data_IF_295279099218
#
_entry.id   IF_295279099218
#
_cell.length_a   1.000
_cell.length_b   1.000
_cell.length_c   1.000
_cell.angle_alpha   90.00
_cell.angle_beta   90.00
_cell.angle_gamma   90.00
#
_symmetry.space_group_name_H-M   'P 1'
#
loop_
_entity.id
_entity.type
_entity.pdbx_description
1 polymer ?
#
# COMPACT_ATOMS: atom_id res chain seq x y z
N UNK A 1 -1.03 16.08 -0.96
CA UNK A 1 -1.89 15.21 -0.27
C UNK A 1 -1.07 13.10 0.03
N UNK A 2 -1.04 13.32 1.23
CA UNK A 2 -0.56 11.81 1.62
C UNK A 2 -1.69 11.20 2.22
N UNK A 3 -2.20 10.17 2.03
CA UNK A 3 -2.82 9.05 2.93
C UNK A 3 -2.15 7.96 3.00
N UNK A 4 -2.74 7.50 4.26
CA UNK A 4 -1.94 6.19 4.72
C UNK A 4 -3.60 5.07 5.55
N UNK A 5 -3.41 3.74 5.37
CA UNK A 5 -4.37 3.61 5.80
C UNK A 5 -3.85 2.28 7.03
N UNK A 6 -4.68 2.44 8.37
CA UNK A 6 -3.69 1.54 8.72
C UNK A 6 -4.67 0.18 9.73
N UNK A 7 -4.45 -0.69 10.13
CA UNK A 7 -5.75 -1.41 11.08
C UNK A 7 -4.64 -3.31 10.86
N UNK A 8 -5.66 -4.06 11.53
CA UNK A 8 -5.07 -5.20 12.21
C UNK A 8 -4.68 -6.30 10.35
N UNK A 9 -4.32 -7.42 10.59
CA UNK A 9 -3.93 -8.25 9.13
C UNK A 9 -5.65 -8.51 9.05
N UNK A 10 -5.81 -8.45 7.38
CA UNK A 10 -7.10 -8.96 7.07
C UNK A 10 -8.00 -7.96 7.43
N UNK A 11 -7.80 -6.94 8.21
CA UNK A 11 -9.11 -5.67 7.61
C UNK A 11 -9.11 -5.13 6.88
N UNK A 12 -9.18 -5.93 5.23
CA UNK A 12 -9.17 -5.18 4.26
C UNK A 12 -8.45 -3.86 4.02
N UNK A 13 -7.57 -3.71 4.35
CA UNK A 13 -6.72 -2.42 3.94
C UNK A 13 -6.12 -2.08 2.37
N UNK A 14 -5.62 -3.58 1.81
CA UNK A 14 -5.24 -3.55 0.66
C UNK A 14 -6.31 -3.61 -0.37
N UNK A 15 -7.81 -4.06 0.02
CA UNK A 15 -8.81 -3.62 -0.83
C UNK A 15 -9.04 -2.32 -0.88
N UNK A 16 -9.03 -1.90 0.48
CA UNK A 16 -9.57 -0.26 0.36
C UNK A 16 -8.60 0.72 -0.27
N UNK A 17 -7.27 0.69 0.14
CA UNK A 17 -6.32 1.29 -0.54
C UNK A 17 -6.54 1.42 -2.47
N UNK A 18 -6.92 0.23 -2.52
CA UNK A 18 -6.92 -0.11 -4.50
C UNK A 18 -8.38 0.63 -4.66
N UNK A 19 -9.23 0.24 -3.89
CA UNK A 19 -10.80 1.46 -4.26
C UNK A 19 -10.55 2.89 -4.73
N UNK A 20 -9.60 3.22 -3.51
CA UNK A 20 -9.30 4.81 -3.08
C UNK A 20 -8.78 5.21 -4.18
N UNK A 21 -7.47 4.53 -4.48
CA UNK A 21 -6.52 5.18 -5.73
C UNK A 21 -7.46 5.26 -7.02
N UNK A 22 -8.20 3.97 -7.48
CA UNK A 22 -8.87 3.62 -8.11
C UNK A 22 -10.28 5.15 -8.89
N UNK A 23 -10.86 5.40 -7.69
CA UNK A 23 -11.76 6.51 -7.35
C UNK A 23 -10.96 7.89 -7.80
N UNK A 24 -9.87 8.09 -7.63
CA UNK A 24 -9.09 9.49 -7.51
C UNK A 24 -8.45 9.22 -9.00
N UNK A 25 -7.79 8.49 -9.26
CA UNK A 25 -7.59 8.37 -10.48
C UNK A 25 -9.05 8.71 -12.11
N UNK A 26 -9.83 8.04 -11.86
CA UNK A 26 -11.39 8.53 -12.05
C UNK A 26 -11.50 9.27 -12.45
N UNK A 27 -11.25 10.26 -11.18
CA UNK A 27 -11.38 11.89 -11.08
C UNK A 27 -10.21 12.63 -11.68
N UNK A 28 -9.22 12.29 -12.23
CA UNK A 28 -8.14 12.92 -13.07
C UNK A 28 -6.96 13.28 -12.21
N UNK A 29 -7.19 12.52 -10.94
CA UNK A 29 -6.10 13.20 -9.98
C UNK A 29 -4.50 11.76 -10.39
N UNK A 30 -3.32 12.70 -10.26
CA UNK A 30 -2.17 11.55 -10.34
C UNK A 30 -2.21 10.66 -8.38
N UNK A 31 -2.28 9.52 -8.89
CA UNK A 31 -2.21 8.62 -7.80
C UNK A 31 -0.75 7.95 -7.45
N UNK A 32 0.40 8.08 -6.67
CA UNK A 32 1.10 6.90 -6.39
C UNK A 32 0.67 6.07 -5.05
N UNK A 33 0.47 4.68 -5.51
CA UNK A 33 0.09 3.66 -4.40
C UNK A 33 1.95 3.00 -3.84
N UNK A 34 2.01 3.21 -2.43
CA UNK A 34 2.94 2.42 -1.94
C UNK A 34 2.34 1.79 -0.15
N UNK A 35 3.16 0.77 -0.17
CA UNK A 35 3.14 -0.22 1.13
C UNK A 35 3.98 -0.67 1.86
N UNK A 36 4.07 -0.62 3.03
CA UNK A 36 5.06 -1.23 3.79
C UNK A 36 5.15 -2.15 4.59
N UNK A 37 5.84 -3.41 4.57
CA UNK A 37 7.36 -3.20 4.42
C UNK A 37 7.34 -3.34 3.01
N UNK A 38 8.05 -2.83 1.69
CA UNK A 38 8.02 -3.56 0.42
C UNK A 38 7.98 -2.35 -0.37
N UNK A 39 7.55 -0.81 -0.23
CA UNK A 39 8.03 0.19 -1.05
C UNK A 39 8.49 0.64 -2.17
N UNK A 40 10.31 -0.03 -1.82
CA UNK A 40 11.54 0.28 -2.44
C UNK A 40 11.59 -1.02 -2.27
N UNK A 41 13.16 -0.97 -3.56
CA UNK A 41 13.61 -2.60 -4.24
C UNK A 41 15.04 -3.01 -2.94
N UNK A 42 15.06 -2.35 -1.88
CA UNK A 42 15.11 -2.41 -0.65
C UNK A 42 14.35 -3.37 0.51
N UNK A 43 13.72 -2.11 0.62
CA UNK A 43 12.17 -2.74 1.56
C UNK A 43 11.38 -4.46 0.96
N UNK A 44 11.63 -4.51 -0.25
CA UNK A 44 11.02 -5.80 -0.21
C UNK A 44 11.97 -6.65 0.00
N UNK A 45 13.44 -6.46 -0.04
CA UNK A 45 14.69 -7.56 0.81
C UNK A 45 14.20 -7.05 2.28
N UNK A 46 14.14 -6.32 2.60
CA UNK A 46 13.70 -6.36 4.46
C UNK A 46 12.32 -6.87 4.68
N UNK A 47 11.83 -6.90 3.46
CA UNK A 47 10.13 -7.56 3.96
C UNK A 47 10.26 -9.16 3.83
N UNK A 48 11.07 -10.06 2.94
CA UNK A 48 11.64 -11.01 2.64
C UNK A 48 12.00 -11.74 4.08
N UNK A 49 13.36 -10.87 4.66
CA UNK A 49 13.60 -11.40 5.73
C UNK A 49 12.71 -11.17 6.60
N UNK A 50 11.81 -10.39 6.98
CA UNK A 50 10.75 -9.94 7.95
C UNK A 50 9.97 -11.13 7.90
N UNK A 51 9.28 -11.54 6.97
CA UNK A 51 8.30 -13.01 6.72
C UNK A 51 8.92 -13.70 6.71
N UNK A 52 10.10 -14.20 6.87
CA UNK A 52 10.85 -15.36 6.55
C UNK A 52 10.09 -16.43 7.78
N UNK A 53 10.13 -17.93 7.80
CA UNK A 53 9.85 -18.80 8.65
C UNK A 53 10.53 -19.36 9.55
#
# INVERSE_FOLDING_TARGET
MFISFEGVDKSGKTTQTSLLAQYLEERGHLVLKTSEPGGTKLGKKVKEILLAP
#
